data_IF_207775545605
#
_entry.id   IF_207775545605
#
_cell.length_a   1.000
_cell.length_b   1.000
_cell.length_c   1.000
_cell.angle_alpha   90.00
_cell.angle_beta   90.00
_cell.angle_gamma   90.00
#
_symmetry.space_group_name_H-M   'P 1'
#
loop_
_entity.id
_entity.type
_entity.pdbx_description
1 polymer ?
#
# COMPACT_ATOMS: atom_id res chain seq x y z
N UNK A 1 -8.89 -33.37 -4.03
CA UNK A 1 -8.56 -32.15 -4.86
C UNK A 1 -7.73 -31.23 -4.24
N UNK A 2 -6.64 -31.15 -4.12
CA UNK A 2 -5.90 -30.39 -3.07
C UNK A 2 -4.98 -28.95 -3.45
N UNK A 3 -5.78 -27.66 -3.44
CA UNK A 3 -5.04 -26.78 -3.95
C UNK A 3 -4.52 -26.33 -2.71
N UNK A 4 -3.49 -25.45 -2.92
CA UNK A 4 -2.20 -25.16 -1.88
C UNK A 4 -2.49 -23.72 -2.60
N UNK A 5 -2.13 -22.94 -1.71
CA UNK A 5 -2.07 -21.57 -2.08
C UNK A 5 -1.33 -21.74 -1.67
N UNK A 6 -0.34 -20.41 -2.22
CA UNK A 6 1.07 -20.14 -1.88
C UNK A 6 1.24 -18.79 -1.67
N UNK A 7 1.95 -18.10 -0.26
CA UNK A 7 2.38 -17.25 -0.38
C UNK A 7 1.68 -16.15 -0.49
N UNK A 8 1.79 -15.46 0.82
CA UNK A 8 1.64 -14.01 1.53
C UNK A 8 2.04 -13.89 2.42
N UNK A 9 1.89 -13.91 3.97
CA UNK A 9 2.02 -14.08 5.12
C UNK A 9 1.21 -14.78 5.94
N UNK A 10 1.98 -15.90 6.60
CA UNK A 10 2.25 -17.10 7.68
C UNK A 10 1.33 -16.97 8.61
N UNK A 11 1.99 -16.28 9.04
CA UNK A 11 1.63 -15.82 10.83
C UNK A 11 -0.04 -15.46 11.68
N UNK A 12 -0.78 -15.05 10.65
CA UNK A 12 -2.12 -15.06 11.23
C UNK A 12 -2.37 -16.58 11.14
N UNK A 13 -1.75 -17.48 10.59
CA UNK A 13 -2.70 -18.70 10.70
C UNK A 13 -1.55 -19.71 11.76
N UNK A 14 -0.61 -18.77 12.76
CA UNK A 14 0.68 -19.71 13.64
C UNK A 14 -0.15 -19.08 14.56
N UNK A 15 -0.55 -17.78 14.91
CA UNK A 15 -0.57 -17.45 16.43
C UNK A 15 -2.30 -17.48 16.60
N UNK A 16 -2.51 -17.36 17.74
CA UNK A 16 -4.15 -18.00 18.26
C UNK A 16 -5.15 -16.69 18.66
N UNK A 17 -4.02 -15.85 18.68
CA UNK A 17 -4.50 -13.39 18.60
C UNK A 17 -3.79 -13.12 17.47
N UNK A 18 -4.28 -12.71 16.78
CA UNK A 18 -3.52 -12.11 15.52
C UNK A 18 -4.11 -10.72 15.68
N UNK A 19 -3.01 -9.30 16.03
CA UNK A 19 -3.49 -8.03 15.77
C UNK A 19 -3.82 -7.93 14.05
N UNK A 20 -5.01 -7.38 13.80
CA UNK A 20 -5.01 -6.73 12.57
C UNK A 20 -4.24 -5.11 11.99
N UNK A 21 -3.03 -5.34 12.76
CA UNK A 21 -2.22 -4.43 12.77
C UNK A 21 -1.84 -3.98 10.71
N UNK A 22 -2.16 -5.18 10.17
CA UNK A 22 -1.73 -4.68 8.49
C UNK A 22 -2.57 -5.70 7.88
N UNK A 23 -3.45 -4.42 6.83
CA UNK A 23 -4.88 -5.00 5.86
C UNK A 23 -4.16 -6.49 5.76
N UNK A 24 -2.86 -6.80 4.96
CA UNK A 24 -2.78 -8.09 4.53
C UNK A 24 -3.04 -9.46 5.43
N UNK A 25 -2.52 -9.15 6.27
CA UNK A 25 -2.51 -10.33 7.47
C UNK A 25 -3.80 -10.89 7.43
N UNK A 26 -5.02 -9.86 7.69
CA UNK A 26 -6.41 -10.57 7.48
C UNK A 26 -6.73 -10.62 5.89
N UNK A 27 -6.33 -10.37 5.20
CA UNK A 27 -6.30 -10.47 3.54
C UNK A 27 -6.04 -12.25 3.33
N UNK A 28 -4.83 -12.06 4.13
CA UNK A 28 -4.16 -13.69 3.68
C UNK A 28 -5.41 -14.99 4.28
N UNK A 29 -5.78 -15.15 5.52
CA UNK A 29 -6.76 -15.60 5.89
C UNK A 29 -8.09 -15.52 4.79
N UNK A 30 -8.45 -14.59 4.54
CA UNK A 30 -9.59 -14.64 3.70
C UNK A 30 -9.63 -14.85 1.97
N UNK A 31 -8.21 -14.67 1.43
CA UNK A 31 -7.96 -15.46 0.48
C UNK A 31 -7.87 -16.94 0.80
N UNK A 32 -7.47 -17.46 1.65
CA UNK A 32 -7.52 -19.08 1.86
C UNK A 32 -8.63 -19.52 2.12
N UNK A 33 -10.05 -18.64 2.76
CA UNK A 33 -10.90 -19.44 3.27
C UNK A 33 -11.50 -18.92 1.88
N UNK A 34 -11.73 -18.13 0.94
CA UNK A 34 -12.18 -18.44 -0.14
C UNK A 34 -12.02 -19.37 -1.15
N UNK A 35 -11.05 -19.93 -0.76
CA UNK A 35 -10.39 -20.48 -1.86
C UNK A 35 -11.02 -21.83 -1.18
N UNK A 36 -10.88 -22.25 -0.06
CA UNK A 36 -11.31 -22.99 0.80
C UNK A 36 -12.79 -23.33 0.47
N UNK A 37 -13.52 -22.30 0.51
CA UNK A 37 -15.47 -23.03 -0.13
C UNK A 37 -15.30 -23.73 -1.45
N UNK A 38 -14.11 -22.98 -2.37
CA UNK A 38 -14.22 -24.19 -3.24
C UNK A 38 -14.01 -25.43 -3.54
N UNK A 39 -13.44 -25.88 -2.45
CA UNK A 39 -13.38 -27.32 -2.22
C UNK A 39 -12.16 -27.87 -2.20
N UNK A 40 -11.06 -27.09 -2.00
CA UNK A 40 -9.61 -26.81 -2.12
C UNK A 40 -8.85 -27.15 -0.69
N UNK A 41 -8.34 -27.39 -0.66
CA UNK A 41 -7.32 -27.61 0.68
C UNK A 41 -6.45 -26.39 0.53
N UNK A 42 -6.08 -25.81 1.45
CA UNK A 42 -4.73 -24.21 1.46
C UNK A 42 -3.48 -24.90 2.56
N UNK A 43 -2.31 -24.91 1.88
CA UNK A 43 -1.45 -24.87 2.30
C UNK A 43 -0.97 -23.53 2.22
N UNK A 44 -0.75 -22.52 3.28
CA UNK A 44 -0.11 -21.28 3.18
C UNK A 44 1.68 -21.47 3.18
N UNK A 45 2.27 -20.79 2.63
CA UNK A 45 3.69 -21.06 2.91
C UNK A 45 4.06 -18.88 2.58
N UNK A 46 4.81 -19.01 3.29
CA UNK A 46 5.42 -17.70 3.93
C UNK A 46 6.65 -17.07 2.56
N UNK A 47 6.09 -15.92 2.16
CA UNK A 47 6.70 -15.73 0.70
C UNK A 47 8.81 -15.35 1.01
N UNK A 48 8.85 -15.28 2.67
CA UNK A 48 10.30 -14.84 2.55
C UNK A 48 10.76 -16.73 2.65
N UNK A 49 10.10 -17.30 3.16
CA UNK A 49 10.67 -18.83 2.78
C UNK A 49 10.82 -19.86 1.58
N UNK A 50 12.17 -19.35 0.91
CA UNK A 50 12.29 -19.81 -0.04
C UNK A 50 12.97 -21.27 0.11
N UNK A 51 13.08 -21.87 0.97
CA UNK A 51 13.03 -23.24 1.60
C UNK A 51 12.41 -24.41 1.89
N UNK A 52 10.65 -23.64 1.43
CA UNK A 52 9.49 -24.24 1.78
C UNK A 52 9.79 -25.54 1.96
N UNK A 53 9.38 -26.78 2.21
CA UNK A 53 9.21 -28.18 2.02
C UNK A 53 8.11 -28.32 1.58
N UNK A 54 7.64 -28.77 0.37
CA UNK A 54 6.18 -28.68 -0.10
C UNK A 54 6.01 -30.41 -0.19
N UNK A 55 4.76 -30.63 0.42
CA UNK A 55 4.46 -32.46 0.44
C UNK A 55 3.88 -32.68 -0.44
N UNK A 56 3.15 -31.99 -1.22
CA UNK A 56 1.89 -32.35 -2.37
C UNK A 56 2.36 -31.69 -3.57
N UNK A 57 1.36 -32.45 -4.59
CA UNK A 57 1.42 -31.56 -5.56
C UNK A 57 0.22 -30.91 -5.93
N UNK A 58 0.41 -29.50 -6.36
CA UNK A 58 -1.03 -28.91 -6.35
C UNK A 58 -1.72 -28.70 -7.81
N UNK A 59 -3.03 -28.34 -7.63
CA UNK A 59 -3.77 -28.09 -8.25
C UNK A 59 -4.03 -26.67 -9.15
N UNK A 60 -3.63 -25.44 -8.31
CA UNK A 60 -3.50 -23.96 -8.02
C UNK A 60 -2.59 -23.72 -7.31
N UNK A 61 -1.72 -22.48 -7.78
CA UNK A 61 -1.33 -21.52 -7.26
C UNK A 61 -1.31 -20.37 -7.22
N UNK A 62 -1.50 -20.30 -5.96
CA UNK A 62 -1.54 -17.85 -6.58
C UNK A 62 -0.46 -17.71 -5.42
N UNK A 63 -0.03 -16.85 -6.40
CA UNK A 63 1.48 -15.83 -5.65
C UNK A 63 1.73 -15.27 -6.07
N UNK A 64 2.71 -14.08 -5.58
CA UNK A 64 3.54 -13.07 -5.58
C UNK A 64 4.61 -13.38 -6.51
N UNK A 65 4.53 -12.67 -7.54
CA UNK A 65 5.78 -12.87 -8.85
C UNK A 65 7.15 -11.70 -8.39
N UNK A 66 8.35 -12.14 -8.72
CA UNK A 66 8.78 -13.41 -9.57
C UNK A 66 9.15 -14.61 -8.01
N UNK A 67 9.31 -14.03 -6.83
CA UNK A 67 9.38 -14.94 -5.42
C UNK A 67 8.82 -15.95 -5.34
N UNK A 68 9.61 -16.77 -5.55
CA UNK A 68 9.29 -18.34 -5.10
C UNK A 68 8.57 -19.36 -6.11
N UNK A 69 8.10 -18.94 -7.16
CA UNK A 69 7.42 -19.47 -7.98
C UNK A 69 8.32 -20.82 -8.58
N UNK A 70 9.74 -21.18 -8.25
CA UNK A 70 10.48 -22.27 -9.17
C UNK A 70 10.01 -23.04 -7.82
N UNK A 71 9.87 -22.62 -5.80
CA UNK A 71 9.73 -23.62 -5.35
C UNK A 71 8.42 -24.76 -6.27
N UNK A 72 7.41 -24.33 -6.70
CA UNK A 72 6.15 -25.18 -6.94
C UNK A 72 6.56 -25.57 -8.10
N UNK A 73 7.26 -25.60 -9.21
CA UNK A 73 7.01 -25.96 -10.60
C UNK A 73 7.11 -27.19 -10.63
N UNK A 74 8.20 -28.11 -9.28
CA UNK A 74 8.27 -29.33 -9.52
C UNK A 74 7.15 -29.92 -8.56
N UNK A 75 6.37 -29.32 -8.16
CA UNK A 75 5.06 -29.63 -7.10
C UNK A 75 3.85 -29.36 -8.12
N UNK A 76 3.63 -28.86 -9.21
CA UNK A 76 2.85 -29.24 -9.96
C UNK A 76 1.98 -29.81 -10.84
N UNK A 77 0.41 -30.43 -10.55
CA UNK A 77 0.28 -31.13 -11.18
C UNK A 77 -0.34 -30.76 -12.74
N UNK A 78 -0.29 -31.95 -13.82
CA UNK A 78 -0.48 -31.67 -15.17
C UNK A 78 -1.99 -30.75 -15.22
N UNK A 79 -2.03 -29.18 -15.33
CA UNK A 79 -2.83 -28.33 -15.59
C UNK A 79 -3.22 -27.66 -14.42
N UNK A 80 -2.47 -27.45 -13.30
CA UNK A 80 -2.72 -27.24 -12.32
C UNK A 80 -2.34 -25.39 -12.83
N UNK A 81 -3.55 -24.41 -12.22
CA UNK A 81 -3.70 -23.26 -12.29
C UNK A 81 -2.68 -22.21 -12.23
N UNK A 82 -1.95 -21.42 -12.77
CA UNK A 82 -1.19 -20.39 -11.97
C UNK A 82 -1.53 -18.83 -12.07
N UNK A 83 -1.82 -18.18 -10.64
CA UNK A 83 -2.58 -16.82 -10.62
C UNK A 83 -0.97 -15.95 -9.97
N UNK A 84 -0.92 -14.74 -10.73
CA UNK A 84 -0.14 -13.87 -10.37
C UNK A 84 -0.66 -13.18 -9.67
N UNK A 85 -0.48 -12.38 -8.24
CA UNK A 85 -1.00 -11.93 -7.14
C UNK A 85 0.16 -10.42 -7.34
N UNK A 86 -0.45 -9.46 -7.82
CA UNK A 86 0.01 -8.48 -8.38
C UNK A 86 -0.02 -7.11 -6.70
N UNK A 87 0.31 -6.94 -5.89
CA UNK A 87 0.10 -6.08 -5.06
C UNK A 87 0.55 -4.75 -4.88
N UNK A 88 1.96 -4.75 -5.67
CA UNK A 88 1.96 -3.36 -6.39
C UNK A 88 2.35 -2.91 -7.45
N UNK A 89 2.67 -1.81 -8.38
CA UNK A 89 2.98 -1.72 -9.59
C UNK A 89 4.50 -2.55 -9.88
N UNK A 90 4.48 -2.97 -11.10
CA UNK A 90 5.49 -3.38 -11.83
C UNK A 90 7.30 -3.31 -10.99
N UNK A 91 7.86 -4.00 -10.67
CA UNK A 91 9.36 -3.99 -9.63
C UNK A 91 10.10 -3.32 -10.75
N UNK A 92 10.11 -3.57 -11.90
CA UNK A 92 11.19 -2.52 -12.97
C UNK A 92 10.60 -1.30 -12.98
N UNK A 93 9.81 -0.81 -12.44
CA UNK A 93 8.65 0.76 -12.85
C UNK A 93 9.39 1.41 -11.19
N UNK A 94 8.66 0.33 -10.05
CA UNK A 94 9.24 0.42 -8.99
C UNK A 94 10.36 0.88 -8.54
N UNK A 95 11.42 0.17 -9.14
CA UNK A 95 13.09 0.34 -8.75
C UNK A 95 13.36 1.47 -9.59
N UNK A 96 13.24 1.83 -10.92
CA UNK A 96 13.42 3.08 -11.46
C UNK A 96 13.27 4.19 -11.40
N UNK A 97 11.65 4.67 -10.43
CA UNK A 97 11.05 5.51 -9.97
C UNK A 97 12.02 6.00 -8.80
N UNK A 98 11.91 4.99 -8.02
CA UNK A 98 12.72 5.10 -6.51
C UNK A 98 14.16 5.73 -6.77
N UNK A 99 15.21 5.26 -7.69
CA UNK A 99 16.13 5.39 -7.87
C UNK A 99 16.17 7.29 -8.70
N UNK A 100 15.31 7.20 -9.27
CA UNK A 100 14.57 8.73 -9.65
C UNK A 100 14.70 9.97 -8.48
N UNK A 101 14.23 9.32 -7.92
CA UNK A 101 14.14 10.10 -6.51
C UNK A 101 15.45 10.52 -5.81
N UNK A 102 15.74 9.02 -5.98
CA UNK A 102 17.33 9.24 -4.75
C UNK A 102 18.09 10.05 -5.73
N UNK A 103 18.10 10.17 -7.05
CA UNK A 103 19.03 11.38 -7.80
C UNK A 103 18.41 12.28 -8.00
N UNK A 104 17.16 12.89 -7.72
CA UNK A 104 17.01 14.21 -7.33
C UNK A 104 17.17 14.75 -5.98
N UNK A 105 16.92 13.93 -5.10
CA UNK A 105 17.92 13.91 -3.50
C UNK A 105 19.06 14.18 -3.60
N UNK A 106 19.66 13.41 -4.36
CA UNK A 106 21.28 14.27 -4.53
C UNK A 106 21.56 15.12 -5.26
N UNK A 107 20.81 15.76 -6.02
CA UNK A 107 20.90 16.95 -6.75
C UNK A 107 20.33 18.19 -5.40
N UNK A 108 19.33 17.83 -4.58
CA UNK A 108 18.78 18.80 -3.91
C UNK A 108 19.81 19.29 -2.83
N UNK A 109 20.40 17.93 -2.44
CA UNK A 109 21.48 17.74 -1.32
C UNK A 109 22.62 17.55 -1.16
N UNK A 110 22.92 17.00 -2.28
CA UNK A 110 24.21 16.66 -2.73
C UNK A 110 24.71 15.11 -1.93
N UNK A 111 23.67 14.42 -1.42
CA UNK A 111 23.41 12.96 -0.81
C UNK A 111 23.23 12.13 -1.15
N UNK A 112 23.77 10.89 -0.95
CA UNK A 112 23.17 9.24 -1.67
C UNK A 112 22.99 8.72 -0.46
N UNK A 113 21.44 8.08 -0.45
CA UNK A 113 20.83 6.92 0.33
C UNK A 113 20.58 6.34 -0.56
N UNK A 114 20.83 4.79 0.25
CA UNK A 114 20.09 3.81 -0.22
C UNK A 114 18.72 3.16 -0.66
N UNK A 115 18.38 2.66 -1.52
CA UNK A 115 17.38 1.88 -2.24
C UNK A 115 16.71 0.90 -1.14
N UNK A 116 15.17 1.53 -0.75
CA UNK A 116 14.49 0.60 0.29
C UNK A 116 13.74 0.02 -0.33
N UNK A 117 12.95 0.21 -1.26
CA UNK A 117 11.87 -0.72 -1.99
C UNK A 117 12.06 -1.06 -3.65
N UNK A 118 13.27 -0.69 -4.08
CA UNK A 118 13.48 -1.47 -5.25
C UNK A 118 14.39 -2.83 -5.28
N UNK A 119 14.51 -3.61 -6.45
CA UNK A 119 14.41 -4.51 -6.21
C UNK A 119 15.28 -5.02 -7.62
N UNK A 120 16.49 -5.81 -7.54
CA UNK A 120 17.24 -6.71 -8.33
C UNK A 120 16.96 -8.00 -9.06
N UNK A 121 15.73 -7.84 -8.51
CA UNK A 121 14.02 -9.47 -8.99
C UNK A 121 13.90 -8.73 -9.74
N UNK A 122 13.43 -7.91 -11.03
CA UNK A 122 12.93 -8.22 -12.01
C UNK A 122 11.63 -9.25 -12.31
N UNK A 123 10.43 -8.51 -12.54
CA UNK A 123 9.18 -9.72 -13.61
C UNK A 123 9.67 -9.58 -14.49
N UNK A 124 9.79 -11.15 -15.13
CA UNK A 124 10.43 -11.57 -16.41
C UNK A 124 9.32 -12.22 -16.96
N UNK A 125 9.31 -12.19 -18.41
CA UNK A 125 8.13 -13.15 -19.12
C UNK A 125 7.54 -14.38 -18.65
N UNK A 126 7.78 -14.85 -17.52
CA UNK A 126 7.41 -15.86 -17.09
C UNK A 126 5.81 -15.54 -16.77
N UNK A 127 5.49 -14.31 -16.31
CA UNK A 127 3.96 -13.79 -16.08
C UNK A 127 3.00 -14.05 -17.25
N UNK A 128 3.55 -14.07 -18.60
CA UNK A 128 2.87 -14.49 -19.59
C UNK A 128 2.39 -16.05 -19.94
N UNK A 129 2.54 -16.95 -18.76
CA UNK A 129 2.65 -17.93 -18.73
C UNK A 129 1.70 -18.23 -17.68
N UNK A 130 1.24 -17.37 -16.94
CA UNK A 130 0.51 -17.71 -15.96
C UNK A 130 -1.30 -17.74 -16.56
N UNK A 131 -2.06 -18.66 -15.49
CA UNK A 131 -3.22 -18.62 -16.33
C UNK A 131 -4.03 -17.55 -15.99
N UNK A 132 -3.91 -16.67 -14.48
CA UNK A 132 -4.96 -15.53 -15.10
C UNK A 132 -3.50 -14.49 -13.55
N UNK A 133 -4.54 -13.12 -13.57
CA UNK A 133 -3.09 -12.64 -12.54
C UNK A 133 -4.50 -11.27 -11.92
N UNK A 134 -4.12 -11.58 -10.41
CA UNK A 134 -4.66 -10.72 -9.38
C UNK A 134 -4.18 -9.30 -9.07
N UNK A 135 -4.66 -8.45 -9.57
CA UNK A 135 -3.85 -7.43 -9.21
C UNK A 135 -4.35 -5.97 -8.06
N UNK A 136 -3.61 -5.57 -7.46
CA UNK A 136 -4.16 -4.48 -6.32
C UNK A 136 -4.08 -3.31 -6.69
N UNK A 137 -4.92 -2.02 -6.67
CA UNK A 137 -4.67 -0.43 -7.34
C UNK A 137 -5.87 -0.39 -8.70
N UNK A 138 -5.22 0.93 -9.28
CA UNK A 138 -6.09 1.23 -10.19
C UNK A 138 -5.31 0.65 -11.95
N UNK A 139 -6.35 1.21 -12.68
CA UNK A 139 -5.65 0.63 -14.41
C UNK A 139 -4.32 1.27 -14.32
N UNK A 140 -3.83 2.79 -13.98
CA UNK A 140 -2.58 3.27 -13.83
C UNK A 140 -1.81 2.50 -13.24
N UNK A 141 -1.70 1.73 -11.81
CA UNK A 141 -0.52 1.47 -11.60
C UNK A 141 -0.98 -0.50 -12.50
N UNK A 142 -1.88 -1.02 -13.10
CA UNK A 142 -1.60 -1.99 -13.82
C UNK A 142 -1.26 -1.77 -15.34
N UNK A 143 -1.11 -0.55 -15.70
CA UNK A 143 -0.23 -0.08 -16.98
C UNK A 143 0.95 -0.44 -16.86
N UNK A 144 1.64 -0.61 -15.88
CA UNK A 144 3.05 -0.48 -15.22
C UNK A 144 3.38 -2.02 -15.90
N UNK A 145 2.44 -3.01 -16.35
CA UNK A 145 3.15 -4.40 -16.29
C UNK A 145 2.51 -4.15 -18.28
N UNK A 146 2.24 -3.55 -19.13
CA UNK A 146 1.78 -3.52 -20.43
C UNK A 146 3.19 -3.35 -21.13
N UNK A 147 4.38 -3.85 -20.99
CA UNK A 147 5.54 -4.46 -21.39
C UNK A 147 5.16 -5.88 -21.40
N UNK A 148 4.35 -6.61 -21.11
CA UNK A 148 4.05 -7.93 -20.72
C UNK A 148 2.76 -7.96 -22.06
N UNK A 149 2.43 -9.71 -22.34
CA UNK A 149 1.41 -10.16 -22.47
C UNK A 149 0.48 -10.62 -21.56
N UNK A 150 -0.10 -9.66 -20.88
CA UNK A 150 -1.00 -10.23 -19.29
C UNK A 150 -1.82 -11.20 -19.58
N UNK A 151 -1.84 -12.33 -18.75
CA UNK A 151 -3.16 -13.03 -18.90
C UNK A 151 -4.18 -12.31 -18.61
N UNK A 152 -5.36 -12.83 -18.23
CA UNK A 152 -6.67 -12.64 -17.89
C UNK A 152 -6.77 -12.20 -16.28
N UNK A 153 -6.79 -10.90 -16.12
CA UNK A 153 -6.43 -10.31 -15.59
C UNK A 153 -7.54 -9.26 -14.68
N UNK A 154 -7.40 -9.35 -13.40
CA UNK A 154 -8.63 -9.46 -12.36
C UNK A 154 -8.13 -8.43 -11.14
N UNK A 155 -9.14 -7.21 -10.69
CA UNK A 155 -8.72 -6.33 -9.80
C UNK A 155 -9.09 -6.78 -8.51
N UNK A 156 -8.39 -6.50 -7.42
CA UNK A 156 -8.53 -6.95 -6.18
C UNK A 156 -8.89 -5.96 -5.29
N UNK A 157 -10.09 -5.29 -4.64
CA UNK A 157 -9.61 -4.60 -4.19
C UNK A 157 -8.90 -4.25 -2.93
N UNK A 158 -8.11 -3.40 -2.53
CA UNK A 158 -7.61 -3.05 -1.04
C UNK A 158 -8.73 -3.38 0.17
N UNK A 159 -8.19 -3.68 1.68
CA UNK A 159 -9.12 -3.40 2.33
C UNK A 159 -8.74 -2.27 3.47
N UNK A 160 -9.46 -1.30 4.03
CA UNK A 160 -9.48 -0.71 4.89
C UNK A 160 -10.18 -1.14 6.29
N UNK A 161 -9.95 -0.18 6.86
CA UNK A 161 -10.32 -0.23 8.09
C UNK A 161 -11.92 0.16 9.04
N UNK A 162 -13.38 -0.42 9.98
CA UNK A 162 -13.95 0.19 10.43
C UNK A 162 -13.61 0.67 11.98
N UNK A 163 -13.28 1.56 12.55
CA UNK A 163 -12.63 2.28 13.63
C UNK A 163 -14.23 2.55 14.05
N UNK A 164 -14.56 1.85 15.29
CA UNK A 164 -15.79 2.62 15.92
C UNK A 164 -16.03 3.78 16.32
N UNK A 165 -14.45 4.11 17.21
CA UNK A 165 -14.58 5.48 17.47
C UNK A 165 -14.32 6.11 16.35
N UNK A 166 -14.42 6.33 14.70
CA UNK A 166 -13.87 7.39 14.04
C UNK A 166 -15.65 8.14 13.97
N UNK A 167 -15.40 9.28 13.93
CA UNK A 167 -16.64 10.42 13.60
C UNK A 167 -16.56 11.28 12.54
N UNK A 168 -17.48 11.52 12.06
CA UNK A 168 -17.59 12.06 10.69
C UNK A 168 -17.49 13.73 10.90
N UNK A 169 -18.09 14.35 11.92
CA UNK A 169 -18.13 15.51 12.04
C UNK A 169 -17.24 16.13 13.43
N UNK A 170 -16.14 15.62 13.39
CA UNK A 170 -14.73 16.45 14.38
C UNK A 170 -14.36 17.85 13.53
N UNK A 171 -14.15 18.86 14.16
CA UNK A 171 -13.31 20.06 13.86
C UNK A 171 -12.07 19.58 14.20
N UNK A 172 -11.14 19.51 12.95
CA UNK A 172 -9.93 19.44 12.37
C UNK A 172 -9.40 20.63 12.45
N UNK A 173 -7.87 20.55 12.60
CA UNK A 173 -6.95 21.78 12.31
C UNK A 173 -6.52 21.96 10.51
N UNK A 174 -7.02 22.63 9.58
CA UNK A 174 -6.91 22.77 8.28
C UNK A 174 -5.62 22.82 8.10
N UNK A 175 -4.61 23.07 9.15
CA UNK A 175 -3.24 23.22 8.66
C UNK A 175 -2.31 21.81 9.29
N UNK A 176 -3.25 21.00 9.50
CA UNK A 176 -2.38 19.66 10.37
C UNK A 176 -2.53 18.97 9.33
N UNK A 177 -1.65 18.43 9.03
CA UNK A 177 -1.23 16.65 8.25
C UNK A 177 -0.69 15.98 8.80
N UNK A 178 -0.85 14.47 8.48
CA UNK A 178 -0.06 13.54 8.77
C UNK A 178 0.67 12.68 7.87
N UNK A 179 1.70 12.19 7.59
CA UNK A 179 2.63 11.50 7.05
C UNK A 179 1.99 10.07 7.55
N UNK A 180 1.63 9.23 7.12
CA UNK A 180 1.68 7.40 7.71
C UNK A 180 1.74 6.65 6.68
N UNK A 181 3.10 6.12 7.08
CA UNK A 181 3.88 5.09 6.03
C UNK A 181 4.92 4.29 6.88
N UNK A 182 4.61 2.93 6.09
CA UNK A 182 6.01 2.26 6.60
C UNK A 182 7.52 2.43 6.22
N UNK A 183 8.16 1.80 5.64
CA UNK A 183 9.57 2.02 5.26
C UNK A 183 9.79 2.43 3.90
N UNK A 184 11.27 3.22 3.71
CA UNK A 184 10.96 3.76 2.27
C UNK A 184 10.80 5.24 2.28
N UNK A 185 11.41 5.52 2.81
CA UNK A 185 11.50 7.44 3.06
C UNK A 185 11.01 7.90 2.15
N UNK A 186 12.14 7.75 1.13
CA UNK A 186 12.74 8.43 0.00
C UNK A 186 11.34 7.77 -1.16
N UNK A 187 11.44 7.04 -1.46
CA UNK A 187 10.01 5.69 -1.90
C UNK A 187 9.05 6.57 -2.03
N UNK A 188 8.58 6.67 -0.52
CA UNK A 188 7.34 7.54 -0.15
C UNK A 188 7.11 9.32 -0.10
N UNK A 189 8.23 9.55 -0.16
CA UNK A 189 8.50 11.06 -0.33
C UNK A 189 8.48 11.81 0.76
N UNK A 190 8.85 11.36 2.05
CA UNK A 190 8.61 11.84 3.05
C UNK A 190 9.85 13.09 3.50
N UNK A 191 11.02 12.62 2.40
CA UNK A 191 12.63 13.97 2.25
C UNK A 191 11.75 15.27 1.62
N UNK A 192 10.84 15.13 0.31
CA UNK A 192 10.39 16.63 0.06
C UNK A 192 9.11 17.33 1.14
N UNK A 193 8.12 16.65 2.38
CA UNK A 193 7.98 16.74 2.74
C UNK A 193 8.30 17.50 4.00
N UNK A 194 9.45 16.58 4.23
CA UNK A 194 10.48 17.68 5.88
C UNK A 194 10.98 18.46 5.17
N UNK A 195 11.72 18.87 3.95
CA UNK A 195 12.31 20.27 3.13
C UNK A 195 10.72 20.82 3.30
N UNK A 196 9.74 20.76 2.65
CA UNK A 196 8.67 21.72 2.54
C UNK A 196 8.18 22.27 4.01
N UNK A 197 8.12 21.56 4.87
CA UNK A 197 7.12 21.60 5.97
C UNK A 197 8.40 22.30 6.79
N UNK A 198 9.62 22.53 6.76
CA UNK A 198 11.09 22.82 7.80
C UNK A 198 11.50 23.91 7.09
N UNK A 199 11.62 24.89 6.01
CA UNK A 199 11.62 25.59 4.72
C UNK A 199 10.42 26.63 4.56
N UNK A 200 9.67 26.03 3.86
CA UNK A 200 8.25 27.06 3.40
C UNK A 200 6.44 26.48 4.45
N UNK A 201 6.50 26.05 4.77
CA UNK A 201 5.40 25.16 5.75
C UNK A 201 5.43 25.52 7.15
N UNK A 202 6.08 26.58 7.62
CA UNK A 202 5.97 26.77 9.01
C UNK A 202 4.98 27.05 9.58
N UNK A 203 4.00 27.59 8.92
CA UNK A 203 2.24 27.36 10.05
C UNK A 203 1.25 26.13 9.74
N UNK A 204 2.27 25.49 9.19
CA UNK A 204 1.63 24.04 9.26
C UNK A 204 1.97 22.92 9.80
N UNK A 205 1.39 21.87 10.30
CA UNK A 205 2.30 21.01 11.37
C UNK A 205 1.76 19.77 10.44
N UNK A 206 3.16 19.17 10.25
CA UNK A 206 3.35 17.63 10.20
C UNK A 206 3.55 16.80 11.06
N UNK A 207 2.56 15.76 11.24
CA UNK A 207 3.03 14.36 11.83
C UNK A 207 3.50 13.34 11.38
N UNK A 208 4.66 12.86 11.80
CA UNK A 208 5.63 12.02 10.88
C UNK A 208 5.49 10.39 11.50
N UNK A 209 4.62 9.49 11.08
CA UNK A 209 4.26 8.29 11.82
C UNK A 209 4.77 7.34 10.63
N UNK A 210 6.12 7.01 10.79
CA UNK A 210 6.46 5.98 9.96
C UNK A 210 7.93 5.65 10.84
N UNK A 211 8.52 4.28 10.31
CA UNK A 211 9.63 3.86 10.71
C UNK A 211 10.72 4.12 10.14
N UNK A 212 10.96 5.27 9.83
CA UNK A 212 12.23 6.31 9.65
C UNK A 212 13.63 5.91 10.36
N UNK A 213 13.24 5.58 11.55
CA UNK A 213 14.84 4.82 11.92
C UNK A 213 15.18 4.14 12.25
N UNK A 214 15.09 3.38 11.44
CA UNK A 214 15.02 1.87 10.90
C UNK A 214 15.95 2.18 9.52
N UNK A 215 16.23 3.35 9.05
CA UNK A 215 16.70 3.64 7.71
C UNK A 215 17.60 4.48 8.21
N UNK A 216 18.79 3.94 8.82
CA UNK A 216 20.05 4.85 9.62
C UNK A 216 20.35 6.08 8.58
N UNK A 217 20.63 5.87 7.14
CA UNK A 217 21.41 6.86 6.64
C UNK A 217 20.20 7.80 6.39
N UNK A 218 19.22 7.67 6.23
CA UNK A 218 17.76 8.35 5.92
C UNK A 218 17.70 9.55 7.48
N UNK A 219 17.76 8.64 8.43
CA UNK A 219 17.80 9.46 10.09
C UNK A 219 18.61 10.43 10.50
N UNK A 220 20.05 10.09 9.87
CA UNK A 220 20.78 10.49 10.68
C UNK A 220 21.04 12.00 9.35
N UNK A 221 20.11 12.12 7.64
CA UNK A 221 20.65 13.08 7.28
C UNK A 221 19.33 14.05 7.73
N UNK A 222 17.92 13.63 7.66
CA UNK A 222 17.20 14.45 8.16
C UNK A 222 16.85 14.69 9.73
N UNK A 223 17.74 14.60 10.92
CA UNK A 223 17.26 14.29 11.90
C UNK A 223 17.24 15.96 12.59
N UNK A 224 17.79 16.98 11.73
CA UNK A 224 17.59 18.09 12.04
C UNK A 224 15.86 18.51 11.66
N UNK A 225 15.65 18.03 10.52
CA UNK A 225 14.18 18.56 9.94
C UNK A 225 13.62 17.72 10.87
N UNK A 226 13.58 16.85 11.83
CA UNK A 226 12.96 15.86 12.28
C UNK A 226 12.31 16.36 14.20
N UNK A 227 13.29 16.84 14.00
CA UNK A 227 13.92 17.02 15.76
C UNK A 227 14.44 18.48 16.02
N UNK A 228 14.68 19.33 15.43
CA UNK A 228 14.67 20.72 15.39
C UNK A 228 13.90 21.92 15.05
N UNK A 229 12.65 21.10 13.95
CA UNK A 229 11.64 21.89 13.26
C UNK A 229 10.46 21.46 14.52
N UNK A 230 10.03 22.55 15.28
CA UNK A 230 9.00 22.89 15.90
C UNK A 230 7.63 22.65 15.28
N UNK A 231 7.40 22.86 14.03
CA UNK A 231 6.18 22.38 13.37
C UNK A 231 6.11 21.10 12.66
N UNK A 232 7.36 19.83 12.61
CA UNK A 232 7.46 18.54 12.45
C UNK A 232 7.28 17.77 13.28
N UNK A 233 6.32 16.86 13.97
CA UNK A 233 5.89 16.42 15.03
C UNK A 233 6.42 14.59 14.91
N UNK A 234 7.66 14.38 14.88
CA UNK A 234 8.45 12.92 14.80
C UNK A 234 7.63 11.84 16.09
N UNK A 235 6.79 10.86 15.10
CA UNK A 235 6.06 10.05 16.24
C UNK A 235 6.47 8.75 15.91
N UNK A 236 7.41 8.67 15.33
CA UNK A 236 8.33 6.75 14.63
C UNK A 236 6.97 5.98 14.51
N UNK A 237 7.02 4.75 14.52
CA UNK A 237 5.88 3.66 14.47
C UNK A 237 4.92 3.80 15.25
N UNK A 238 3.75 4.19 14.65
CA UNK A 238 2.26 4.37 15.30
C UNK A 238 1.57 2.99 15.12
N UNK A 239 1.14 2.42 16.05
CA UNK A 239 0.43 1.75 15.63
C UNK A 239 -1.43 1.83 15.60
N UNK A 240 -1.91 1.31 14.92
CA UNK A 240 -3.59 1.45 14.42
C UNK A 240 -4.10 1.44 15.21
N UNK A 241 -4.02 0.43 16.37
CA UNK A 241 -5.05 0.66 17.18
C UNK A 241 -4.65 1.06 18.60
N UNK A 242 -3.80 1.89 18.51
CA UNK A 242 -3.35 2.58 19.97
C UNK A 242 -4.16 3.84 20.07
N UNK A 243 -4.46 4.63 21.12
CA UNK A 243 -4.83 5.42 21.50
C UNK A 243 -4.01 7.10 20.77
N UNK A 244 -3.12 6.67 20.42
CA UNK A 244 -1.96 8.09 19.61
C UNK A 244 -2.23 8.14 18.37
N UNK A 245 -2.51 6.81 17.39
CA UNK A 245 -3.14 6.69 16.46
C UNK A 245 -4.62 7.83 16.54
N UNK A 246 -5.30 7.28 17.45
CA UNK A 246 -6.98 7.96 17.35
C UNK A 246 -6.51 9.44 17.45
N UNK A 247 -5.20 9.79 18.43
CA UNK A 247 -5.47 11.03 18.90
C UNK A 247 -4.69 12.16 17.62
N UNK A 248 -3.70 11.73 16.79
CA UNK A 248 -3.29 11.99 15.52
C UNK A 248 -4.83 12.40 14.54
N UNK A 249 -5.41 11.07 14.80
CA UNK A 249 -6.82 11.33 13.85
C UNK A 249 -7.43 12.16 13.95
N UNK A 250 -7.67 12.87 15.01
CA UNK A 250 -8.44 13.75 15.45
C UNK A 250 -8.09 15.14 15.32
N UNK A 251 -6.04 15.26 15.08
CA UNK A 251 -6.02 16.55 15.34
C UNK A 251 -5.55 16.71 13.58
N UNK A 252 -5.24 16.01 12.66
CA UNK A 252 -4.81 16.20 11.52
C UNK A 252 -6.32 15.82 10.45
N UNK A 253 -6.21 17.05 9.44
CA UNK A 253 -7.65 16.96 8.25
C UNK A 253 -6.31 15.95 7.14
N UNK A 254 -5.70 16.30 7.06
CA UNK A 254 -4.61 15.45 6.03
C UNK A 254 -4.46 14.42 6.22
N UNK A 255 -4.34 13.17 5.08
CA UNK A 255 -2.73 12.68 5.11
C UNK A 255 -2.68 12.75 3.87
N UNK A 256 -1.21 12.63 4.06
CA UNK A 256 -0.20 13.46 2.92
C UNK A 256 0.77 12.11 2.05
N UNK A 257 0.95 11.86 1.40
CA UNK A 257 1.48 10.89 0.66
C UNK A 257 2.73 10.85 -0.64
N UNK A 258 3.14 11.94 -0.81
CA UNK A 258 3.49 11.75 -2.34
C UNK A 258 4.73 10.44 -3.02
N UNK A 259 4.02 9.45 -2.44
CA UNK A 259 4.84 8.19 -2.76
C UNK A 259 5.16 7.90 -4.14
N UNK A 260 6.59 7.02 -5.18
CA UNK A 260 6.97 7.28 -6.31
C UNK A 260 6.46 5.86 -6.91
N UNK A 261 5.71 4.96 -6.07
CA UNK A 261 5.28 3.54 -6.39
C UNK A 261 4.06 2.69 -5.54
N UNK A 262 2.85 2.62 -5.83
CA UNK A 262 2.47 1.82 -5.08
C UNK A 262 2.00 0.70 -5.60
N UNK A 263 0.44 -0.16 -5.11
CA UNK A 263 -0.34 -0.74 -5.20
C UNK A 263 -1.50 -0.22 -5.10
N UNK A 264 -2.43 -0.38 -3.77
CA UNK A 264 -3.25 0.54 -3.38
C UNK A 264 -2.55 1.42 -1.68
N UNK A 265 -2.42 2.54 -1.89
CA UNK A 265 -1.91 2.83 -0.33
C UNK A 265 -2.26 1.96 0.73
N UNK A 266 -2.48 1.32 1.48
CA UNK A 266 -3.18 0.08 2.75
C UNK A 266 -2.78 1.59 3.86
N UNK A 267 -2.16 2.58 3.92
CA UNK A 267 -1.86 3.45 5.01
C UNK A 267 -2.81 4.38 5.12
N UNK A 268 -2.99 4.75 3.40
CA UNK A 268 -4.02 5.95 3.49
C UNK A 268 -5.30 5.42 3.58
N UNK A 269 -5.44 4.07 2.94
CA UNK A 269 -6.88 3.65 3.62
C UNK A 269 -7.62 3.72 5.20
N UNK A 270 -6.28 3.70 6.14
CA UNK A 270 -6.39 3.82 7.49
C UNK A 270 -6.42 5.05 7.21
N UNK A 271 -5.81 5.93 6.98
CA UNK A 271 -6.12 7.29 7.25
C UNK A 271 -7.58 7.76 7.21
N UNK A 272 -8.05 7.53 5.71
CA UNK A 272 -9.20 7.66 5.16
C UNK A 272 -10.37 6.68 6.00
N UNK A 273 -9.90 6.13 6.23
CA UNK A 273 -11.00 4.89 7.67
C UNK A 273 -10.91 5.50 8.88
N UNK A 274 -10.52 6.64 9.24
CA UNK A 274 -10.43 7.85 10.64
C UNK A 274 -11.00 8.90 10.27
N UNK A 275 -11.43 8.99 9.15
CA UNK A 275 -11.68 10.43 8.00
C UNK A 275 -11.03 11.89 7.90
N UNK A 276 -9.24 11.02 7.90
CA UNK A 276 -8.54 12.32 7.08
C UNK A 276 -8.76 12.38 5.50
N UNK A 277 -8.59 13.76 5.24
CA UNK A 277 -8.34 13.82 3.68
C UNK A 277 -6.98 13.27 2.89
N UNK A 278 -7.25 12.48 2.07
CA UNK A 278 -5.98 11.90 1.13
C UNK A 278 -5.36 13.09 0.32
N UNK A 279 -4.47 13.58 0.20
CA UNK A 279 -3.41 14.08 -0.59
C UNK A 279 -2.28 13.22 -1.05
N UNK A 280 -2.66 12.55 -2.43
CA UNK A 280 -1.55 11.56 -2.64
C UNK A 280 -1.14 12.07 -4.21
N UNK A 281 -0.26 11.15 -4.29
CA UNK A 281 0.30 10.76 -5.76
C UNK A 281 -0.43 9.76 -6.90
N UNK A 282 -0.83 9.79 -8.05
CA UNK A 282 -1.62 9.01 -8.81
C UNK A 282 -0.78 7.54 -8.59
N UNK A 283 0.37 7.55 -8.70
CA UNK A 283 1.47 6.16 -7.92
C UNK A 283 0.98 5.41 -7.15
N UNK A 284 -0.28 6.07 -6.21
CA UNK A 284 -0.86 5.51 -4.93
C UNK A 284 -2.02 4.71 -4.67
N UNK A 285 -2.55 4.70 -6.41
CA UNK A 285 -3.80 3.48 -6.61
C UNK A 285 -4.88 3.36 -6.74
N UNK A 286 -5.32 4.92 -6.41
CA UNK A 286 -6.67 5.35 -5.91
C UNK A 286 -7.35 5.79 -7.50
N UNK A 287 -8.59 6.02 -7.74
CA UNK A 287 -9.29 6.46 -8.83
C UNK A 287 -9.84 7.88 -8.24
N UNK A 288 -9.93 9.03 -9.29
CA UNK A 288 -9.98 10.43 -9.14
C UNK A 288 -10.86 11.01 -8.30
N UNK A 289 -11.87 9.84 -7.97
CA UNK A 289 -13.01 10.72 -7.13
C UNK A 289 -13.06 10.45 -5.62
N UNK A 290 -12.07 9.60 -5.27
CA UNK A 290 -11.66 8.82 -3.93
C UNK A 290 -10.84 9.90 -3.25
N UNK A 291 -9.72 10.52 -4.06
CA UNK A 291 -8.75 11.57 -3.39
C UNK A 291 -8.34 12.21 -4.14
N UNK A 292 -7.63 13.23 -3.50
CA UNK A 292 -7.24 14.37 -4.00
C UNK A 292 -5.85 14.20 -4.71
N UNK A 293 -5.46 13.90 -5.85
CA UNK A 293 -4.43 13.43 -6.67
C UNK A 293 -3.56 14.63 -7.06
N UNK A 294 -2.23 14.15 -6.43
CA UNK A 294 -1.03 15.40 -6.96
C UNK A 294 -0.77 14.85 -8.50
N UNK A 295 -0.74 15.78 -9.42
CA UNK A 295 -0.21 15.16 -10.87
C UNK A 295 0.81 15.27 -10.90
N UNK A 296 1.82 15.63 -10.23
CA UNK A 296 3.37 14.86 -9.68
C UNK A 296 3.76 15.10 -8.14
N UNK A 297 4.67 14.71 -8.55
CA UNK A 297 5.46 15.20 -6.98
C UNK A 297 6.39 16.43 -6.50
N UNK A 298 7.03 17.26 -7.41
CA UNK A 298 7.45 18.16 -7.56
C UNK A 298 7.16 18.82 -6.17
N UNK A 299 8.14 19.23 -5.54
CA UNK A 299 8.49 20.38 -4.48
C UNK A 299 7.01 21.78 -4.20
N UNK A 300 7.39 21.74 -5.63
CA UNK A 300 5.93 23.34 -5.90
C UNK A 300 4.35 23.01 -6.01
N UNK A 301 4.25 22.00 -6.18
CA UNK A 301 3.15 21.15 -6.80
C UNK A 301 2.37 20.54 -5.75
N UNK A 302 3.42 20.06 -4.92
CA UNK A 302 2.70 19.43 -3.06
C UNK A 302 2.72 20.81 -2.03
N UNK A 303 3.45 21.73 -2.50
CA UNK A 303 3.30 23.03 -1.96
C UNK A 303 1.89 23.91 -2.39
N UNK A 304 1.55 24.15 -3.19
CA UNK A 304 0.49 24.43 -3.96
C UNK A 304 -0.67 23.68 -3.61
N UNK A 305 -0.26 22.65 -3.30
CA UNK A 305 -1.94 21.90 -3.08
C UNK A 305 -1.57 21.76 -1.24
N UNK A 306 -0.98 21.75 -0.82
CA UNK A 306 -0.86 21.82 0.77
C UNK A 306 -1.51 23.05 1.26
N UNK A 307 -1.11 24.11 0.56
CA UNK A 307 -1.88 25.50 0.85
C UNK A 307 -3.22 25.93 0.27
N UNK A 308 -3.75 25.34 -0.78
CA UNK A 308 -5.22 25.52 -1.54
C UNK A 308 -6.02 24.77 -0.74
N UNK A 309 -5.85 23.74 -0.09
CA UNK A 309 -6.72 22.48 0.47
C UNK A 309 -6.70 22.97 1.95
N UNK A 310 -5.75 23.75 2.36
CA UNK A 310 -5.68 23.84 3.71
C UNK A 310 -6.99 25.20 3.72
N UNK A 311 -6.65 25.47 3.14
CA UNK A 311 -7.67 27.37 2.95
C UNK A 311 -9.18 26.90 2.79
N UNK A 312 -9.52 25.84 2.28
CA UNK A 312 -11.07 25.12 2.03
C UNK A 312 -12.13 25.40 3.59
N UNK A 313 -13.09 25.48 3.19
CA UNK A 313 -14.20 25.88 4.59
C UNK A 313 -14.09 25.03 5.24
N UNK A 314 -14.72 25.23 6.49
CA UNK A 314 -14.83 24.04 7.38
C UNK A 314 -16.45 22.87 7.33
N UNK A 315 -17.39 23.58 5.73
CA UNK A 315 -17.71 22.49 5.12
C UNK A 315 -17.66 21.80 4.85
N UNK A 316 -16.59 22.20 3.43
CA UNK A 316 -16.02 21.51 2.68
C UNK A 316 -14.86 20.43 3.35
N UNK A 317 -14.29 20.67 4.10
CA UNK A 317 -13.48 20.19 5.24
C UNK A 317 -14.39 18.68 5.73
N UNK A 318 -15.31 18.82 6.01
CA UNK A 318 -16.19 18.61 6.55
C UNK A 318 -16.71 17.10 5.49
N UNK A 319 -17.45 17.63 4.66
CA UNK A 319 -17.76 16.88 3.66
C UNK A 319 -16.70 15.63 3.08
N UNK A 320 -15.61 16.33 2.72
CA UNK A 320 -14.54 15.96 2.41
C UNK A 320 -13.79 14.58 2.88
N UNK A 321 -14.09 14.72 4.52
CA UNK A 321 -13.61 13.79 5.53
C UNK A 321 -14.31 12.85 5.38
N UNK A 322 -16.18 13.11 5.22
CA UNK A 322 -16.87 12.00 5.63
C UNK A 322 -16.87 11.18 4.63
N UNK A 323 -16.86 11.98 2.91
CA UNK A 323 -16.63 11.66 1.70
C UNK A 323 -15.45 10.14 1.66
N UNK A 324 -14.20 10.70 2.50
CA UNK A 324 -13.52 9.55 2.78
C UNK A 324 -13.88 8.29 3.53
N UNK A 325 -14.44 8.75 4.56
CA UNK A 325 -15.21 7.46 5.19
C UNK A 325 -15.80 6.73 4.30
N UNK A 326 -16.82 7.12 3.59
CA UNK A 326 -17.75 6.90 2.63
C UNK A 326 -17.36 5.73 1.57
N UNK A 327 -16.52 6.53 1.15
CA UNK A 327 -15.13 5.37 -0.17
C UNK A 327 -14.65 4.40 0.61
N UNK A 328 -14.43 4.40 1.50
CA UNK A 328 -13.03 3.26 2.28
C UNK A 328 -14.57 2.17 2.79
N UNK A 329 -16.09 2.51 3.31
CA UNK A 329 -16.92 1.30 3.65
C UNK A 329 -17.65 0.65 2.11
N UNK A 330 -17.63 1.47 1.20
CA UNK A 330 -18.50 1.46 -0.06
C UNK A 330 -17.72 0.85 -0.75
N UNK A 331 -16.39 1.04 -0.96
CA UNK A 331 -15.47 0.24 -2.03
C UNK A 331 -14.23 -0.47 -1.29
N UNK A 332 -13.62 -0.48 -0.38
CA UNK A 332 -12.75 -0.64 0.46
C UNK A 332 -13.15 -1.28 1.40
N UNK A 333 -14.04 -2.11 1.80
CA UNK A 333 -14.58 -2.87 2.89
C UNK A 333 -13.57 -4.19 2.85
N UNK A 334 -14.00 -4.75 3.79
CA UNK A 334 -13.51 -6.30 4.13
C UNK A 334 -14.72 -7.19 3.20
N UNK A 335 -15.94 -6.79 3.28
CA UNK A 335 -16.54 -7.57 2.04
C UNK A 335 -16.11 -7.31 0.59
N UNK A 336 -15.90 -5.76 0.11
CA UNK A 336 -15.52 -5.66 -0.86
C UNK A 336 -14.28 -5.95 -1.09
N UNK A 337 -13.48 -6.24 -0.58
CA UNK A 337 -12.17 -7.25 -0.87
C UNK A 337 -12.79 -9.01 -0.76
N UNK A 338 -13.78 -9.50 0.01
CA UNK A 338 -13.97 -10.83 -0.17
C UNK A 338 -14.35 -10.66 -1.46
N UNK A 339 -15.68 -10.37 -1.76
CA UNK A 339 -16.54 -10.12 -3.11
C UNK A 339 -15.46 -10.23 -4.38
N UNK A 340 -14.09 -9.36 -4.11
CA UNK A 340 -13.13 -9.01 -5.57
C UNK A 340 -12.23 -10.36 -5.66
N UNK A 341 -12.15 -10.80 -4.59
CA UNK A 341 -11.24 -11.90 -4.33
C UNK A 341 -12.05 -13.33 -5.48
N UNK A 342 -13.51 -13.73 -4.59
CA UNK A 342 -14.12 -14.63 -5.31
C UNK A 342 -14.66 -14.19 -6.78
N UNK A 343 -15.03 -13.02 -7.31
CA UNK A 343 -15.06 -12.54 -8.48
C UNK A 343 -14.15 -12.92 -9.40
N UNK A 344 -12.91 -12.56 -8.97
CA UNK A 344 -11.34 -12.58 -9.92
C UNK A 344 -11.01 -14.45 -9.91
N UNK A 345 -11.12 -15.31 -8.41
CA UNK A 345 -11.47 -16.68 -8.88
C UNK A 345 -12.13 -17.56 -9.71
N UNK A 346 -13.55 -17.22 -9.86
CA UNK A 346 -14.14 -17.33 -10.46
C UNK A 346 -14.37 -16.75 -12.01
N UNK A 347 -13.94 -16.11 -12.51
CA UNK A 347 -12.92 -15.47 -13.11
C UNK A 347 -11.68 -16.66 -14.21
N UNK A 348 -11.11 -16.60 -13.36
CA UNK A 348 -9.98 -17.96 -13.54
C UNK A 348 -10.40 -18.95 -14.15
N UNK A 349 -11.25 -19.40 -13.08
CA UNK A 349 -11.72 -20.78 -13.56
C UNK A 349 -12.77 -21.02 -14.28
N UNK A 350 -12.96 -19.93 -14.72
CA UNK A 350 -14.16 -19.93 -16.24
C UNK A 350 -13.40 -19.84 -17.28
N UNK A 351 -12.21 -19.17 -17.42
CA UNK A 351 -11.27 -18.97 -18.76
C UNK A 351 -10.11 -20.34 -19.02
N UNK A 352 -10.21 -21.00 -18.06
CA UNK A 352 -9.83 -22.31 -18.07
C UNK A 352 -11.05 -24.01 -18.33
N UNK A 353 -11.86 -24.01 -18.94
CA UNK A 353 -12.85 -23.90 -18.98
C UNK A 353 -12.83 -24.64 -20.94
#
# INVERSE_FOLDING_TARGET
MCIRDSIYIVDPFIEKAFPERHQNLWQAKEMARIIGTRGYVVDVVDYMNRNAKLKFNYDMVVGLIPRGIDIYTKHMNPGCLRIAYLTSMNLAITTGNEKIRLDELKQRRGIELSPRRGSSTVIGKEIEQFDGAWYIGNKYNFHSYDCFKMPPSFRIVNSGYAFDWAKENIERDSKSFVFFASSGQVHKGLDLLLELFSQHLKDYTLYVCSGYEQEEDFYQEYHKELYETSNIIPMGFVDIESETFREISYKCTFAILPSCAEGCAGSILTAMSAGMIPIVSKECGFEDDEVINLPDCKMETIFGYVVEYSQKDQNWLKNAAKHSMEIVHSRYSKLCFSHSVEKALDGVLANTK
#
